data_IF_584215549355
#
_entry.id   IF_584215549355
#
_cell.length_a   1.000
_cell.length_b   1.000
_cell.length_c   1.000
_cell.angle_alpha   90.00
_cell.angle_beta   90.00
_cell.angle_gamma   90.00
#
_symmetry.space_group_name_H-M   'P 1'
#
loop_
_entity.id
_entity.type
_entity.pdbx_description
1 polymer ?
#
# COMPACT_ATOMS: atom_id res chain seq x y z
N UNK A 1 -6.44 0.50 11.42
CA UNK A 1 -5.14 -0.36 11.79
C UNK A 1 -4.53 -0.26 10.92
N UNK A 2 -3.36 -0.18 10.75
CA UNK A 2 -2.36 0.21 10.16
C UNK A 2 -1.28 -0.60 10.20
N UNK A 3 -1.06 -0.96 9.02
CA UNK A 3 0.52 -2.24 8.36
C UNK A 3 1.27 -1.40 7.24
N UNK A 4 2.60 -1.96 7.89
CA UNK A 4 4.04 -1.67 7.48
C UNK A 4 4.38 -2.81 6.19
N UNK A 5 4.61 -2.70 4.99
CA UNK A 5 5.10 -3.58 4.55
C UNK A 5 6.40 -3.04 4.06
N UNK A 6 7.60 -3.90 4.49
CA UNK A 6 8.99 -4.12 4.07
C UNK A 6 9.34 -4.09 2.57
N UNK A 7 11.29 -3.54 3.16
CA UNK A 7 11.01 -3.59 1.37
C UNK A 7 11.72 -4.59 0.58
N UNK A 8 11.62 -5.76 1.47
CA UNK A 8 12.02 -6.66 0.96
C UNK A 8 10.90 -7.41 -0.29
N UNK A 9 9.53 -7.12 0.16
CA UNK A 9 8.25 -7.64 -0.15
C UNK A 9 8.23 -7.00 -2.01
N UNK A 10 7.79 -7.71 -2.67
CA UNK A 10 7.74 -7.01 -4.06
C UNK A 10 6.88 -7.67 -5.01
N UNK A 11 5.67 -8.26 -4.28
CA UNK A 11 4.25 -8.71 -4.44
C UNK A 11 3.16 -8.70 -3.29
N UNK A 12 2.33 -8.14 -3.84
CA UNK A 12 1.00 -8.72 -3.00
C UNK A 12 -0.20 -9.52 -3.61
N UNK A 13 -0.49 -10.55 -2.62
CA UNK A 13 -0.94 -11.81 -3.55
C UNK A 13 -2.60 -11.04 -3.90
N UNK A 14 -3.34 -12.13 -4.45
CA UNK A 14 -4.69 -11.61 -4.46
C UNK A 14 -5.67 -11.67 -3.49
N UNK A 15 -6.29 -10.91 -3.17
CA UNK A 15 -7.55 -10.90 -1.84
C UNK A 15 -6.72 -10.85 -0.78
N UNK A 16 -5.31 -10.38 -1.23
CA UNK A 16 -4.25 -10.19 0.31
C UNK A 16 -4.85 -9.21 1.69
N UNK A 17 -5.97 -8.38 1.01
CA UNK A 17 -5.90 -7.32 2.08
C UNK A 17 -8.05 -7.04 1.84
N UNK A 18 -8.35 -8.18 1.08
CA UNK A 18 -9.48 -8.11 1.29
C UNK A 18 -10.48 -7.86 2.49
N UNK A 19 -11.68 -7.49 2.52
CA UNK A 19 -12.72 -6.94 2.96
C UNK A 19 -12.06 -6.66 4.58
N UNK A 20 -10.41 -5.77 4.44
CA UNK A 20 -10.42 -5.48 5.63
C UNK A 20 -10.70 -3.98 6.48
N UNK A 21 -11.70 -3.89 6.48
CA UNK A 21 -12.73 -3.07 6.78
C UNK A 21 -12.02 -2.27 7.84
N UNK A 22 -11.28 -2.70 8.93
CA UNK A 22 -10.51 -2.17 9.67
C UNK A 22 -8.91 -1.49 9.45
N UNK A 23 -8.35 -1.56 8.16
CA UNK A 23 -7.54 -1.42 7.55
C UNK A 23 -7.38 0.59 7.12
N UNK A 24 -6.79 1.13 7.85
CA UNK A 24 -7.05 2.54 7.16
C UNK A 24 -5.66 3.37 6.93
N UNK A 25 -4.49 2.51 6.92
CA UNK A 25 -3.34 3.28 5.94
C UNK A 25 -2.32 1.51 5.99
N UNK A 26 -1.54 1.84 4.80
CA UNK A 26 -0.72 0.97 4.36
C UNK A 26 0.61 1.27 4.05
N UNK A 27 1.47 1.12 4.65
CA UNK A 27 2.91 1.97 4.39
C UNK A 27 4.01 0.91 3.68
N UNK A 28 4.52 1.53 2.57
CA UNK A 28 5.28 0.43 1.72
C UNK A 28 6.60 1.17 1.93
N UNK A 29 7.81 0.23 2.45
CA UNK A 29 9.10 1.05 2.85
C UNK A 29 9.57 0.74 1.52
N UNK A 30 9.39 0.15 0.27
CA UNK A 30 10.02 -0.19 -1.15
C UNK A 30 9.54 0.35 -1.70
N UNK A 31 9.90 -0.50 -3.13
CA UNK A 31 9.65 0.42 -4.35
C UNK A 31 7.76 -0.13 -4.91
N UNK A 32 7.24 0.14 -5.71
CA UNK A 32 6.16 -0.36 -6.33
C UNK A 32 5.80 -1.97 -5.57
N UNK A 33 4.97 -2.41 -5.40
CA UNK A 33 5.54 -4.42 -5.59
C UNK A 33 4.41 -4.54 -6.55
N UNK A 34 4.25 -5.26 -6.87
CA UNK A 34 2.64 -6.23 -7.91
C UNK A 34 1.88 -6.65 -6.87
N UNK A 35 0.53 -6.25 -7.61
CA UNK A 35 -0.80 -5.99 -6.70
C UNK A 35 -1.46 -7.09 -7.05
N UNK A 36 -1.85 -8.19 -6.41
CA UNK A 36 -2.82 -8.97 -7.08
C UNK A 36 -4.32 -8.30 -7.30
N UNK A 37 -5.64 -9.04 -7.83
CA UNK A 37 -6.69 -8.58 -8.20
C UNK A 37 -6.93 -8.84 -7.11
N UNK A 38 -8.35 -7.73 -6.49
CA UNK A 38 -9.18 -7.54 -5.46
C UNK A 38 -8.46 -7.39 -4.07
N UNK A 39 -6.81 -6.98 -4.62
CA UNK A 39 -6.18 -7.01 -3.17
C UNK A 39 -6.62 -6.33 -1.82
N UNK A 40 -7.35 -5.07 -2.40
CA UNK A 40 -7.87 -4.45 -1.44
C UNK A 40 -8.99 -3.83 -1.69
N UNK A 41 -10.08 -4.82 -2.25
CA UNK A 41 -11.26 -5.02 -2.56
C UNK A 41 -12.05 -5.03 -1.39
N UNK A 42 -13.45 -4.06 -0.90
CA UNK A 42 -14.07 -3.65 0.13
C UNK A 42 -12.97 -3.42 1.35
N UNK A 43 -11.92 -2.44 1.46
CA UNK A 43 -11.04 -1.70 2.39
C UNK A 43 -10.26 -0.46 1.91
N UNK A 44 -10.23 0.31 2.13
CA UNK A 44 -10.08 1.64 1.88
C UNK A 44 -9.14 2.17 2.53
N UNK A 45 -8.32 1.67 2.76
CA UNK A 45 -6.64 2.38 3.47
C UNK A 45 -6.16 3.59 2.55
N UNK A 46 -5.29 4.41 2.82
CA UNK A 46 -4.58 5.32 2.13
C UNK A 46 -3.04 4.73 2.46
N UNK A 47 -2.76 4.53 1.08
CA UNK A 47 -1.43 3.87 0.75
C UNK A 47 -0.26 5.19 1.40
N UNK A 48 1.08 4.95 1.75
CA UNK A 48 1.97 5.85 1.79
C UNK A 48 3.47 5.04 1.22
N UNK A 49 3.91 5.76 0.77
CA UNK A 49 5.10 5.43 0.65
C UNK A 49 6.45 6.13 0.65
N UNK A 50 7.96 5.58 0.65
CA UNK A 50 8.96 6.72 1.33
C UNK A 50 9.42 7.18 -0.24
N UNK A 51 9.96 8.29 0.35
CA UNK A 51 10.20 9.55 -0.69
C UNK A 51 11.03 8.87 -1.80
N UNK A 52 11.77 7.57 -1.98
CA UNK A 52 12.95 7.39 -2.32
C UNK A 52 12.37 6.12 -3.37
N UNK A 53 11.22 5.92 -3.38
CA UNK A 53 11.03 4.94 -3.70
C UNK A 53 10.40 5.03 -5.33
N UNK A 54 10.47 3.72 -5.98
CA UNK A 54 10.30 3.95 -7.77
C UNK A 54 8.74 3.02 -7.92
N UNK A 55 8.49 3.54 -8.86
CA UNK A 55 6.89 2.60 -9.37
C UNK A 55 5.66 3.46 -9.02
N UNK A 56 5.54 4.18 -8.24
CA UNK A 56 4.55 4.42 -7.45
C UNK A 56 4.08 5.55 -8.05
N UNK A 57 2.73 5.18 -8.52
CA UNK A 57 1.59 6.56 -9.48
C UNK A 57 0.91 6.58 -8.75
N UNK A 58 -0.38 7.96 -8.49
CA UNK A 58 -1.07 8.22 -7.67
C UNK A 58 -2.05 7.46 -7.18
N UNK A 59 -2.07 6.21 -7.64
CA UNK A 59 -2.64 5.28 -7.06
C UNK A 59 -2.36 3.91 -7.06
N UNK A 60 -2.54 2.93 -6.29
CA UNK A 60 -1.75 1.55 -6.09
C UNK A 60 -3.50 1.17 -6.26
N UNK A 61 -3.96 -0.01 -6.54
CA UNK A 61 -4.91 -0.92 -6.69
C UNK A 61 -6.13 -0.21 -6.23
N UNK A 62 -6.01 0.71 -6.83
CA UNK A 62 -7.48 1.85 -6.81
C UNK A 62 -7.83 2.88 -5.69
N UNK A 63 -6.53 2.39 -4.92
CA UNK A 63 -6.51 3.52 -3.77
C UNK A 63 -5.28 4.46 -3.59
N UNK A 64 -5.73 5.68 -2.80
CA UNK A 64 -4.85 6.85 -3.25
C UNK A 64 -3.45 6.51 -2.35
N UNK A 65 -2.29 7.00 -3.17
CA UNK A 65 -1.01 7.06 -2.61
C UNK A 65 -0.45 8.47 -2.21
N UNK A 66 0.10 8.65 -1.01
CA UNK A 66 1.05 9.70 -0.60
C UNK A 66 2.28 9.32 -0.05
N UNK A 67 2.89 10.38 -0.48
CA UNK A 67 4.02 10.46 0.15
C UNK A 67 4.16 10.49 1.77
N UNK A 68 5.42 9.46 2.06
CA UNK A 68 5.63 10.19 3.41
C UNK A 68 6.43 11.06 3.36
N UNK A 69 5.69 12.63 3.95
CA UNK A 69 7.14 13.57 4.04
C UNK A 69 7.20 13.99 5.49
N UNK A 70 6.46 13.26 6.22
CA UNK A 70 7.10 13.83 7.36
C UNK A 70 7.31 12.61 8.59
N UNK A 71 8.10 12.38 9.15
CA UNK A 71 8.66 11.48 10.29
C UNK A 71 8.22 12.42 11.75
N UNK A 72 7.94 11.67 12.75
CA UNK A 72 7.42 12.19 14.28
C UNK A 72 9.03 11.80 14.44
#
# INVERSE_FOLDING_TARGET
MNITIPDSVNSIGEKAFWNCTSLTAVTFLGDAPKIGDSAFEKSSPTIYREADTKGWGDTLAGRPVKLITEKP
#
